data_IF_265912088437
#
_entry.id   IF_265912088437
#
_cell.length_a   1.000
_cell.length_b   1.000
_cell.length_c   1.000
_cell.angle_alpha   90.00
_cell.angle_beta   90.00
_cell.angle_gamma   90.00
#
_symmetry.space_group_name_H-M   'P 1'
#
loop_
_entity.id
_entity.type
_entity.pdbx_description
1 polymer ?
#
# COMPACT_ATOMS: atom_id res chain seq x y z
N UNK A 1 -32.65 -49.94 -8.47
CA UNK A 1 -31.29 -49.74 -8.99
C UNK A 1 -30.47 -48.30 -8.61
N UNK A 2 -29.53 -48.07 -7.54
CA UNK A 2 -29.18 -47.05 -6.65
C UNK A 2 -28.31 -46.01 -7.69
N UNK A 3 -28.18 -45.66 -7.94
CA UNK A 3 -27.48 -44.50 -9.13
C UNK A 3 -26.61 -43.88 -8.47
N UNK A 4 -25.03 -44.74 -8.27
CA UNK A 4 -24.02 -43.74 -7.24
C UNK A 4 -23.55 -42.47 -8.02
N UNK A 5 -24.21 -41.58 -8.00
CA UNK A 5 -23.54 -40.11 -8.06
C UNK A 5 -22.10 -40.08 -7.69
N UNK A 6 -20.98 -40.46 -8.77
CA UNK A 6 -19.69 -40.00 -8.43
C UNK A 6 -19.36 -39.18 -8.12
N UNK A 7 -18.79 -38.42 -7.30
CA UNK A 7 -18.51 -36.88 -7.01
C UNK A 7 -17.62 -36.44 -7.75
N UNK A 8 -17.64 -34.81 -8.85
CA UNK A 8 -16.92 -34.74 -9.41
C UNK A 8 -15.47 -34.29 -9.00
N UNK A 9 -14.97 -34.79 -10.12
CA UNK A 9 -13.41 -34.67 -9.87
C UNK A 9 -12.70 -34.12 -11.23
N UNK A 10 -10.95 -33.84 -10.92
CA UNK A 10 -10.45 -32.80 -10.94
C UNK A 10 -9.49 -33.40 -11.78
N UNK A 11 -8.66 -33.17 -12.94
CA UNK A 11 -6.91 -33.33 -12.81
C UNK A 11 -6.28 -32.13 -12.19
N UNK A 12 -5.41 -32.90 -11.40
CA UNK A 12 -3.70 -31.76 -10.80
C UNK A 12 -3.24 -31.07 -11.89
N UNK A 13 -3.25 -30.04 -11.81
CA UNK A 13 -2.39 -28.93 -12.97
C UNK A 13 -1.16 -29.51 -12.69
N UNK A 14 -0.21 -30.02 -11.57
CA UNK A 14 1.01 -30.36 -11.25
C UNK A 14 1.40 -32.15 -10.95
N UNK A 15 0.54 -32.77 -10.55
CA UNK A 15 0.64 -34.31 -10.44
C UNK A 15 0.01 -34.89 -11.06
N UNK A 16 -0.58 -34.21 -12.18
CA UNK A 16 -2.24 -34.55 -13.72
C UNK A 16 -2.56 -36.09 -12.95
N UNK A 17 -3.06 -36.03 -11.61
CA UNK A 17 -4.03 -36.94 -10.64
C UNK A 17 -5.39 -36.58 -10.88
N UNK A 18 -6.28 -37.56 -11.16
CA UNK A 18 -7.33 -37.32 -11.01
C UNK A 18 -7.29 -37.05 -9.05
N UNK A 19 -8.73 -36.34 -9.00
CA UNK A 19 -8.44 -35.76 -7.42
C UNK A 19 -10.50 -34.97 -7.00
N UNK A 20 -10.86 -35.58 -6.15
CA UNK A 20 -12.32 -34.88 -6.04
C UNK A 20 -12.44 -33.00 -5.81
N UNK A 21 -13.40 -32.53 -5.86
CA UNK A 21 -12.91 -31.48 -6.02
C UNK A 21 -12.61 -30.39 -4.80
N UNK A 22 -13.23 -31.20 -3.72
CA UNK A 22 -13.09 -30.93 -2.46
C UNK A 22 -11.21 -31.02 -2.29
N UNK A 23 -10.23 -31.33 -3.21
CA UNK A 23 -9.00 -31.56 -2.63
C UNK A 23 -8.44 -29.78 -3.65
N UNK A 24 -9.29 -29.55 -4.05
CA UNK A 24 -8.78 -27.71 -4.74
C UNK A 24 -9.20 -26.77 -4.13
N UNK A 25 -8.48 -25.72 -3.62
CA UNK A 25 -9.08 -24.47 -2.98
C UNK A 25 -9.99 -23.59 -3.61
N UNK A 26 -11.14 -23.08 -3.40
CA UNK A 26 -11.65 -22.00 -4.41
C UNK A 26 -11.29 -21.44 -4.47
N UNK A 27 -11.29 -20.49 -5.59
CA UNK A 27 -10.61 -19.35 -6.48
C UNK A 27 -11.19 -17.96 -5.04
N UNK A 28 -10.49 -16.78 -4.85
CA UNK A 28 -10.89 -16.02 -4.33
C UNK A 28 -10.63 -14.95 -5.26
N UNK A 29 -11.50 -13.95 -4.94
CA UNK A 29 -11.20 -12.24 -5.80
C UNK A 29 -12.34 -11.91 -6.28
N UNK A 30 -12.94 -10.58 -6.89
CA UNK A 30 -13.73 -10.37 -7.31
C UNK A 30 -14.62 -10.50 -8.66
N UNK A 31 -13.47 -11.83 -9.22
CA UNK A 31 -14.24 -12.40 -10.42
C UNK A 31 -14.40 -13.59 -10.40
N UNK A 32 -14.30 -14.37 -9.34
CA UNK A 32 -14.03 -15.96 -8.95
C UNK A 32 -15.67 -16.06 -9.49
N UNK A 33 -16.56 -16.85 -10.02
CA UNK A 33 -17.59 -17.46 -9.94
C UNK A 33 -17.42 -18.61 -9.08
N UNK A 34 -18.67 -19.07 -8.12
CA UNK A 34 -18.90 -19.58 -6.88
C UNK A 34 -18.47 -21.10 -6.90
N UNK A 35 -18.32 -21.32 -8.04
CA UNK A 35 -17.49 -22.98 -8.47
C UNK A 35 -16.48 -23.24 -8.50
N UNK A 36 -15.77 -22.17 -9.02
CA UNK A 36 -14.20 -21.37 -9.95
C UNK A 36 -13.41 -22.48 -8.71
N UNK A 37 -12.36 -23.34 -9.09
CA UNK A 37 -11.53 -24.26 -8.33
C UNK A 37 -9.82 -23.56 -8.32
N UNK A 38 -9.13 -24.20 -7.58
CA UNK A 38 -7.38 -23.70 -8.08
C UNK A 38 -7.39 -25.15 -9.69
N UNK A 39 -6.14 -24.71 -9.95
CA UNK A 39 -5.54 -25.78 -10.84
C UNK A 39 -4.84 -26.60 -9.89
N UNK A 40 -4.43 -26.36 -9.12
CA UNK A 40 -3.27 -27.28 -7.91
C UNK A 40 -4.03 -28.03 -6.79
N UNK A 41 -4.22 -29.29 -6.96
CA UNK A 41 -4.62 -30.03 -5.48
C UNK A 41 -3.57 -29.63 -4.04
N UNK A 42 -4.20 -29.81 -2.94
CA UNK A 42 -3.92 -29.03 -1.50
C UNK A 42 -2.34 -29.61 -1.35
N UNK A 43 -1.84 -30.75 -1.69
CA UNK A 43 -0.73 -31.73 -1.40
C UNK A 43 0.35 -31.16 -2.26
N UNK A 44 0.47 -30.99 -3.62
CA UNK A 44 0.96 -30.24 -4.69
C UNK A 44 1.31 -28.43 -4.29
N UNK A 45 0.39 -28.09 -3.33
CA UNK A 45 0.59 -26.77 -3.42
C UNK A 45 1.36 -26.67 -1.81
N UNK A 46 0.94 -27.58 -1.17
CA UNK A 46 1.66 -27.41 0.74
C UNK A 46 3.69 -27.92 0.17
N UNK A 47 3.84 -28.98 -0.75
CA UNK A 47 5.19 -29.40 -1.08
C UNK A 47 5.86 -28.11 -1.80
N UNK A 48 4.90 -27.28 -2.59
CA UNK A 48 5.73 -26.26 -3.37
C UNK A 48 5.79 -24.51 -2.11
N UNK A 49 4.88 -24.39 -1.49
CA UNK A 49 5.01 -23.56 -0.31
C UNK A 49 6.24 -24.01 0.60
N UNK A 50 5.91 -25.56 1.23
CA UNK A 50 7.38 -25.91 1.75
C UNK A 50 8.86 -25.34 1.20
N UNK A 51 8.91 -24.85 -0.24
CA UNK A 51 10.66 -24.99 -0.32
C UNK A 51 11.32 -25.51 -0.48
N UNK A 52 12.24 -25.36 -0.97
CA UNK A 52 13.79 -26.96 -0.87
C UNK A 52 14.32 -26.78 0.27
N UNK A 53 13.76 -27.26 1.46
CA UNK A 53 14.82 -27.52 2.67
C UNK A 53 15.71 -28.38 2.13
N UNK A 54 17.11 -28.03 2.03
CA UNK A 54 18.11 -28.88 1.72
C UNK A 54 17.82 -30.34 1.23
N UNK A 55 18.33 -30.42 -0.06
CA UNK A 55 19.10 -32.04 -0.61
C UNK A 55 19.96 -32.06 0.30
N UNK A 56 19.96 -33.43 0.68
CA UNK A 56 21.69 -34.05 1.10
C UNK A 56 20.77 -35.20 0.43
N UNK A 57 21.09 -36.26 -0.54
CA UNK A 57 21.13 -37.55 -1.21
C UNK A 57 22.02 -37.20 -1.61
N UNK A 58 23.74 -38.08 -1.84
CA UNK A 58 23.69 -39.55 -1.67
C UNK A 58 25.11 -39.93 -0.89
N UNK A 59 24.66 -41.03 0.45
CA UNK A 59 25.18 -42.14 1.12
C UNK A 59 24.24 -43.23 0.21
N UNK A 60 24.99 -43.93 0.18
CA UNK A 60 24.64 -46.06 -0.12
C UNK A 60 24.80 -46.21 1.22
N UNK A 61 23.26 -46.84 1.49
CA UNK A 61 23.50 -47.80 2.72
C UNK A 61 23.12 -48.77 2.38
N UNK A 62 24.31 -50.20 2.93
CA UNK A 62 24.40 -51.30 3.23
C UNK A 62 24.50 -51.82 4.96
N UNK A 63 23.66 -52.93 5.07
CA UNK A 63 23.07 -52.96 6.67
C UNK A 63 23.57 -54.12 7.18
N UNK A 64 24.03 -53.85 8.93
CA UNK A 64 24.19 -54.84 9.82
C UNK A 64 23.70 -54.44 11.18
N UNK A 65 22.68 -54.71 11.68
CA UNK A 65 22.92 -54.92 13.48
C UNK A 65 23.65 -55.10 14.23
N UNK A 66 23.74 -55.22 15.74
CA UNK A 66 22.81 -54.07 16.43
C UNK A 66 23.57 -54.40 18.18
N UNK A 67 22.79 -53.43 18.80
CA UNK A 67 22.83 -53.78 20.64
C UNK A 67 22.59 -52.51 21.52
N UNK A 68 22.50 -52.59 23.12
CA UNK A 68 21.21 -52.13 23.30
C UNK A 68 21.78 -51.58 24.86
N UNK A 69 21.08 -50.96 25.48
CA UNK A 69 21.38 -49.65 26.40
C UNK A 69 21.84 -49.77 28.05
N UNK A 70 21.20 -48.85 28.95
CA UNK A 70 20.22 -47.74 29.16
C UNK A 70 20.97 -46.56 30.58
N UNK A 71 20.10 -45.55 30.57
CA UNK A 71 19.87 -45.00 31.76
C UNK A 71 19.54 -43.29 31.62
N UNK A 72 18.39 -43.11 31.97
CA UNK A 72 17.26 -42.93 33.21
C UNK A 72 17.93 -41.49 33.25
N UNK A 73 16.26 -41.09 33.61
CA UNK A 73 16.17 -39.61 34.16
C UNK A 73 14.97 -38.49 33.79
N UNK A 74 13.38 -38.64 34.07
CA UNK A 74 13.20 -37.97 35.00
C UNK A 74 13.29 -36.67 35.26
N UNK A 75 12.35 -35.85 35.38
CA UNK A 75 11.23 -35.57 35.38
C UNK A 75 10.50 -34.18 35.70
N UNK A 76 9.38 -34.03 35.30
CA UNK A 76 8.34 -32.20 36.02
C UNK A 76 8.75 -31.19 35.54
N UNK A 77 7.55 -30.30 35.18
CA UNK A 77 6.61 -29.58 35.96
C UNK A 77 6.81 -28.26 36.35
N UNK A 78 6.98 -26.89 36.49
CA UNK A 78 5.44 -26.68 36.80
C UNK A 78 4.90 -26.04 36.55
N UNK A 79 3.89 -25.72 36.08
CA UNK A 79 2.69 -24.59 36.03
C UNK A 79 2.48 -23.36 37.10
N UNK A 80 2.45 -22.00 36.67
CA UNK A 80 1.65 -21.46 37.23
C UNK A 80 0.73 -20.09 37.19
N UNK A 81 -0.62 -20.60 36.87
CA UNK A 81 -1.74 -19.09 37.01
C UNK A 81 -0.92 -18.54 38.32
N UNK A 82 -1.11 -17.07 38.29
CA UNK A 82 -2.37 -15.93 38.94
C UNK A 82 -2.90 -15.11 38.27
N UNK A 83 -4.06 -15.07 38.73
CA UNK A 83 -4.99 -13.48 38.45
C UNK A 83 -5.24 -12.41 39.23
N UNK A 84 -5.37 -11.71 39.19
CA UNK A 84 -5.94 -10.32 39.68
C UNK A 84 -6.40 -9.54 39.30
N UNK A 85 -7.51 -8.88 38.78
CA UNK A 85 -8.78 -7.97 39.49
C UNK A 85 -8.25 -6.85 39.40
N UNK A 86 -9.29 -5.90 38.93
CA UNK A 86 -10.46 -5.03 38.58
C UNK A 86 -10.78 -4.10 39.28
N UNK A 87 -11.46 -3.55 38.65
CA UNK A 87 -11.97 -2.12 39.31
C UNK A 87 -11.44 -0.96 38.98
N UNK A 88 -11.61 0.46 38.28
CA UNK A 88 -13.76 0.48 38.46
C UNK A 88 -13.84 1.53 37.05
N UNK A 89 -15.15 1.83 37.24
CA UNK A 89 -15.77 2.71 36.70
C UNK A 89 -15.50 4.35 36.66
N UNK A 90 -16.30 4.88 34.96
CA UNK A 90 -16.23 6.67 35.08
C UNK A 90 -16.60 6.46 33.66
N UNK A 91 -18.49 6.61 33.87
CA UNK A 91 -19.17 7.12 32.51
C UNK A 91 -19.30 8.64 32.08
N UNK A 92 -19.36 9.58 31.06
CA UNK A 92 -19.15 10.44 30.37
C UNK A 92 -19.82 9.96 28.78
N UNK A 93 -21.03 10.87 28.51
CA UNK A 93 -21.80 10.76 27.85
C UNK A 93 -21.50 11.60 26.22
N UNK A 94 -21.63 11.48 25.09
CA UNK A 94 -21.12 11.83 23.90
C UNK A 94 -21.30 13.18 23.60
N UNK A 95 -20.61 14.48 22.95
CA UNK A 95 -21.06 15.63 21.86
C UNK A 95 -21.56 15.30 20.81
N UNK A 96 -22.19 15.90 20.09
CA UNK A 96 -22.98 16.11 18.96
C UNK A 96 -22.45 16.25 17.81
N UNK A 97 -22.54 16.01 16.56
CA UNK A 97 -22.46 16.03 15.31
C UNK A 97 -22.61 17.16 14.78
N UNK A 98 -21.27 18.07 14.22
CA UNK A 98 -21.34 18.75 13.10
C UNK A 98 -22.51 18.75 12.08
N UNK A 99 -22.99 20.18 11.53
CA UNK A 99 -24.28 20.63 11.13
C UNK A 99 -23.48 20.05 9.11
N UNK A 100 -24.01 19.56 8.48
CA UNK A 100 -23.81 19.41 7.31
C UNK A 100 -23.79 21.20 6.53
N UNK A 101 -23.59 21.55 5.94
CA UNK A 101 -23.78 22.89 4.49
C UNK A 101 -24.82 22.78 3.82
N UNK A 102 -25.59 22.99 3.29
CA UNK A 102 -26.27 23.01 2.04
C UNK A 102 -25.99 23.28 0.77
N UNK A 103 -26.41 22.06 -0.18
CA UNK A 103 -25.85 21.92 -1.54
C UNK A 103 -26.45 22.69 -2.29
N UNK A 104 -25.34 23.55 -3.29
CA UNK A 104 -25.95 24.51 -4.66
C UNK A 104 -27.38 23.72 -5.40
N UNK A 105 -28.23 24.26 -5.96
CA UNK A 105 -29.19 23.89 -6.46
C UNK A 105 -29.07 23.12 -8.19
N UNK A 106 -29.51 22.06 -8.32
CA UNK A 106 -30.11 21.27 -9.79
C UNK A 106 -29.66 22.13 -10.76
N UNK A 107 -29.04 22.18 -11.86
CA UNK A 107 -29.35 22.93 -12.90
C UNK A 107 -30.32 22.15 -14.19
N UNK A 108 -31.39 22.73 -14.30
CA UNK A 108 -32.84 22.11 -15.38
C UNK A 108 -32.44 22.09 -16.05
N UNK A 109 -33.04 20.80 -16.95
CA UNK A 109 -33.30 20.29 -17.93
C UNK A 109 -34.49 21.38 -18.93
N UNK A 110 -33.52 21.34 -19.83
CA UNK A 110 -34.59 21.79 -21.24
C UNK A 110 -33.50 21.30 -22.41
N UNK A 111 -34.06 20.83 -23.47
CA UNK A 111 -35.36 20.53 -23.81
C UNK A 111 -35.42 21.21 -25.33
N UNK A 112 -35.63 20.45 -26.42
CA UNK A 112 -35.97 20.27 -27.52
C UNK A 112 -35.20 21.01 -28.03
N UNK A 113 -34.34 20.95 -30.01
CA UNK A 113 -35.18 20.44 -30.47
C UNK A 113 -34.47 19.42 -32.09
N UNK A 114 -35.18 18.37 -32.45
CA UNK A 114 -34.55 18.21 -34.02
C UNK A 114 -35.59 19.20 -34.96
N UNK A 115 -34.97 18.62 -36.30
CA UNK A 115 -35.76 18.64 -37.38
C UNK A 115 -35.56 17.19 -38.05
N UNK A 116 -35.76 16.26 -38.47
CA UNK A 116 -35.99 15.35 -39.90
C UNK A 116 -35.79 15.98 -40.93
N UNK A 117 -35.52 15.64 -42.44
CA UNK A 117 -35.78 14.55 -42.82
C UNK A 117 -34.35 14.43 -44.42
N UNK A 118 -34.20 13.96 -44.83
CA UNK A 118 -33.98 13.36 -46.09
C UNK A 118 -33.22 13.30 -47.30
N UNK A 119 -32.88 11.98 -47.40
CA UNK A 119 -31.65 12.40 -48.75
C UNK A 119 -30.55 11.52 -48.94
N UNK A 120 -30.93 9.99 -49.66
CA UNK A 120 -30.45 9.47 -49.95
C UNK A 120 -29.26 10.35 -51.04
N UNK A 121 -27.76 9.33 -50.90
CA UNK A 121 -27.13 9.19 -52.38
C UNK A 121 -25.23 8.68 -51.96
N UNK A 122 -25.55 7.86 -52.27
CA UNK A 122 -24.10 6.72 -51.68
C UNK A 122 -22.77 7.43 -53.36
N UNK A 123 -21.62 8.02 -52.27
CA UNK A 123 -20.73 8.16 -53.53
C UNK A 123 -19.63 7.41 -52.63
N UNK A 124 -18.94 6.35 -53.07
CA UNK A 124 -17.85 5.69 -52.38
C UNK A 124 -16.38 6.84 -52.37
N UNK A 125 -15.74 6.07 -51.50
CA UNK A 125 -14.64 6.92 -50.82
C UNK A 125 -13.80 6.24 -51.18
N UNK A 126 -12.87 6.79 -52.17
CA UNK A 126 -11.46 6.27 -53.09
C UNK A 126 -10.70 5.63 -51.55
N UNK A 127 -10.19 4.79 -51.37
CA UNK A 127 -9.87 3.71 -51.03
C UNK A 127 -8.56 4.08 -51.76
N UNK A 128 -7.41 4.92 -50.85
CA UNK A 128 -5.90 4.94 -51.02
C UNK A 128 -5.42 5.88 -49.73
N UNK A 129 -4.34 5.51 -49.15
CA UNK A 129 -3.66 6.07 -48.47
C UNK A 129 -3.11 5.53 -46.97
N UNK A 130 -2.36 4.52 -46.98
CA UNK A 130 -1.96 3.95 -45.45
C UNK A 130 -1.84 4.93 -44.50
N UNK A 131 -2.64 5.08 -43.57
CA UNK A 131 -2.77 6.17 -42.27
C UNK A 131 -1.04 5.66 -41.94
N UNK A 132 -0.40 6.07 -42.02
CA UNK A 132 0.94 6.41 -41.31
C UNK A 132 0.88 5.65 -40.16
N UNK A 133 1.39 4.56 -39.40
CA UNK A 133 1.41 4.18 -38.06
C UNK A 133 2.22 5.19 -37.86
N UNK A 134 1.60 6.28 -36.66
CA UNK A 134 1.93 6.74 -35.41
C UNK A 134 3.00 6.17 -34.75
N UNK A 135 4.74 6.71 -35.38
CA UNK A 135 5.67 5.94 -34.83
C UNK A 135 5.36 6.36 -33.06
N UNK A 136 5.10 5.31 -31.87
CA UNK A 136 5.32 5.31 -30.85
C UNK A 136 6.50 6.09 -29.92
N UNK A 137 6.31 7.25 -30.21
CA UNK A 137 7.43 8.70 -29.68
C UNK A 137 8.11 7.65 -28.35
N UNK A 138 8.99 7.08 -28.66
CA UNK A 138 10.30 6.79 -27.94
C UNK A 138 9.73 7.71 -26.53
N UNK A 139 9.52 7.55 -25.25
CA UNK A 139 9.62 8.42 -24.21
C UNK A 139 11.02 8.03 -23.71
N UNK A 140 11.84 8.88 -23.71
CA UNK A 140 13.29 9.40 -23.86
C UNK A 140 13.71 8.50 -21.74
N UNK A 141 14.57 8.26 -21.96
CA UNK A 141 15.06 7.79 -20.45
C UNK A 141 14.13 8.18 -19.62
N UNK A 142 14.20 7.18 -18.74
CA UNK A 142 13.35 7.92 -17.17
C UNK A 142 14.24 8.72 -16.51
N UNK A 143 13.90 10.05 -16.04
CA UNK A 143 14.55 10.23 -14.67
C UNK A 143 14.85 9.82 -13.67
N UNK A 144 16.19 9.84 -12.99
CA UNK A 144 16.64 10.01 -11.95
C UNK A 144 15.41 10.02 -11.03
N UNK A 145 14.69 8.82 -9.99
CA UNK A 145 13.71 9.13 -8.66
C UNK A 145 14.31 10.51 -8.16
N UNK A 146 15.34 10.49 -7.74
CA UNK A 146 16.20 11.40 -6.64
C UNK A 146 16.36 12.94 -7.55
N UNK A 147 16.51 13.11 -8.64
CA UNK A 147 16.85 13.87 -9.26
C UNK A 147 16.09 15.05 -9.67
N UNK A 148 15.97 16.24 -8.87
CA UNK A 148 14.89 17.30 -8.46
C UNK A 148 14.89 18.19 -10.02
N UNK A 149 16.32 18.04 -10.74
CA UNK A 149 16.56 18.72 -11.62
C UNK A 149 16.18 18.55 -12.97
N UNK A 150 15.63 17.26 -12.87
CA UNK A 150 15.05 17.02 -13.78
C UNK A 150 13.21 17.42 -14.29
N UNK A 151 12.95 18.11 -13.15
CA UNK A 151 11.64 18.38 -13.18
C UNK A 151 11.32 20.06 -14.48
N UNK A 152 10.50 19.68 -15.13
CA UNK A 152 10.18 20.95 -15.88
C UNK A 152 8.73 21.35 -15.64
N UNK A 153 8.56 22.52 -15.36
CA UNK A 153 6.95 22.70 -14.96
C UNK A 153 6.17 22.87 -16.87
N UNK A 154 4.96 22.62 -16.23
CA UNK A 154 3.49 23.36 -17.47
C UNK A 154 4.20 25.03 -17.56
N UNK A 155 3.50 25.10 -18.90
CA UNK A 155 3.68 26.43 -19.09
C UNK A 155 3.11 27.80 -17.94
N UNK A 156 2.57 27.14 -17.01
CA UNK A 156 2.04 28.14 -16.16
C UNK A 156 3.35 27.96 -14.62
N UNK A 157 3.97 27.21 -14.12
CA UNK A 157 4.61 27.18 -13.38
C UNK A 157 4.83 25.97 -12.37
N UNK A 158 3.59 25.17 -12.69
CA UNK A 158 2.90 23.87 -12.26
C UNK A 158 3.67 22.77 -12.72
N UNK A 159 3.68 21.62 -11.22
CA UNK A 159 4.17 20.32 -11.44
C UNK A 159 3.05 19.62 -10.70
N UNK A 160 2.30 18.48 -11.34
CA UNK A 160 1.76 17.43 -11.03
C UNK A 160 2.37 16.13 -9.85
N UNK A 161 1.69 16.45 -8.69
CA UNK A 161 2.18 15.71 -7.19
C UNK A 161 0.62 14.79 -7.50
N UNK A 162 0.92 13.33 -7.33
CA UNK A 162 0.56 12.30 -7.17
C UNK A 162 0.74 11.35 -5.91
N UNK A 163 -0.26 10.80 -5.33
CA UNK A 163 -0.27 9.89 -4.11
C UNK A 163 -1.53 9.04 -3.64
N UNK A 164 -1.80 8.19 -2.34
CA UNK A 164 -2.14 7.89 -1.82
C UNK A 164 -2.58 8.35 -0.80
N UNK A 165 -4.15 8.64 -0.03
CA UNK A 165 -4.55 8.61 1.01
C UNK A 165 -4.21 7.50 2.02
N UNK A 166 -4.44 8.02 3.52
CA UNK A 166 -4.81 6.66 4.71
C UNK A 166 -5.35 5.84 4.33
N UNK A 167 -6.92 5.79 3.59
CA UNK A 167 -7.77 4.81 3.24
C UNK A 167 -7.10 4.08 1.82
N UNK A 168 -5.63 3.98 1.00
CA UNK A 168 -5.33 3.98 -0.29
C UNK A 168 -5.75 4.42 -1.24
N UNK A 169 -6.69 5.65 -1.38
CA UNK A 169 -7.76 6.37 -2.68
C UNK A 169 -6.20 7.16 -3.29
N UNK A 170 -6.16 6.54 -4.40
CA UNK A 170 -5.33 7.41 -4.94
C UNK A 170 -5.77 8.95 -5.70
N UNK A 171 -4.99 10.26 -5.82
CA UNK A 171 -5.48 11.47 -5.74
C UNK A 171 -4.22 12.55 -6.29
N UNK A 172 -4.38 13.53 -7.03
CA UNK A 172 -3.74 14.41 -7.61
C UNK A 172 -3.86 15.60 -7.41
N UNK A 173 -3.14 16.16 -7.64
CA UNK A 173 -2.92 17.67 -6.84
C UNK A 173 -1.48 18.71 -7.77
N UNK A 174 -2.20 19.48 -8.18
CA UNK A 174 -1.00 20.51 -8.86
C UNK A 174 -0.43 21.51 -7.85
N UNK A 175 0.69 21.39 -7.78
CA UNK A 175 1.65 22.14 -7.24
C UNK A 175 3.10 22.82 -7.85
N UNK A 176 3.65 24.03 -7.06
CA UNK A 176 4.56 24.54 -7.87
C UNK A 176 5.73 24.27 -7.75
N UNK A 177 6.93 24.57 -8.78
CA UNK A 177 7.82 24.10 -9.05
C UNK A 177 8.89 24.11 -7.60
N UNK A 178 8.94 25.00 -6.95
CA UNK A 178 9.53 24.83 -6.16
C UNK A 178 9.39 24.56 -4.83
N UNK A 179 8.17 23.92 -4.39
CA UNK A 179 7.57 23.09 -3.77
C UNK A 179 8.16 21.82 -4.08
N UNK A 180 8.00 21.48 -5.13
CA UNK A 180 8.25 19.85 -6.14
C UNK A 180 10.28 19.22 -5.62
N UNK A 181 10.33 20.43 -5.85
CA UNK A 181 11.63 20.61 -5.60
C UNK A 181 12.47 19.95 -4.27
N UNK A 182 11.74 21.16 -3.10
CA UNK A 182 11.74 20.54 -2.03
C UNK A 182 11.49 19.25 -1.19
N UNK A 183 10.22 18.93 -2.14
CA UNK A 183 9.74 17.62 -1.65
C UNK A 183 10.37 16.26 -1.64
N UNK A 184 11.42 16.72 -3.14
CA UNK A 184 12.09 15.39 -3.79
C UNK A 184 13.45 15.59 -2.91
N UNK A 185 13.77 16.63 -2.78
CA UNK A 185 15.42 17.00 -1.74
C UNK A 185 15.28 16.47 -0.72
N UNK A 186 14.40 16.88 -0.19
CA UNK A 186 13.96 16.34 1.63
C UNK A 186 13.17 15.18 1.59
N UNK A 187 13.69 13.99 0.61
CA UNK A 187 13.01 12.88 0.68
C UNK A 187 11.91 12.29 0.68
N UNK A 188 10.85 13.54 0.74
CA UNK A 188 8.83 13.37 0.76
C UNK A 188 8.61 12.52 -0.26
N UNK A 189 9.49 12.81 -1.71
CA UNK A 189 8.59 12.78 -2.95
C UNK A 189 9.54 11.90 -3.87
N UNK A 190 9.17 11.22 -5.17
CA UNK A 190 10.32 11.35 -6.25
C UNK A 190 9.86 11.13 -7.15
N UNK A 191 10.64 11.80 -8.52
CA UNK A 191 10.48 11.96 -9.88
C UNK A 191 9.93 11.06 -10.29
N UNK A 192 8.45 10.70 -10.94
CA UNK A 192 8.53 9.58 -11.71
C UNK A 192 8.40 10.28 -13.24
N UNK A 193 8.13 11.23 -13.66
CA UNK A 193 8.09 11.84 -15.11
C UNK A 193 8.55 13.39 -14.78
N UNK A 194 9.62 14.01 -15.92
CA UNK A 194 9.42 15.51 -15.77
C UNK A 194 8.53 16.16 -15.71
N UNK A 195 6.97 15.89 -15.34
CA UNK A 195 6.33 16.91 -15.06
C UNK A 195 5.36 15.97 -13.88
N UNK A 196 6.16 15.28 -13.02
CA UNK A 196 5.37 14.50 -12.04
C UNK A 196 6.13 13.87 -11.43
N UNK A 197 5.81 14.08 -10.05
CA UNK A 197 6.21 13.80 -8.60
C UNK A 197 5.34 12.85 -7.90
N UNK A 198 6.23 11.55 -7.45
CA UNK A 198 4.81 10.74 -6.35
C UNK A 198 5.23 10.98 -4.69
N UNK A 199 4.49 11.29 -4.10
CA UNK A 199 4.74 11.39 -2.50
C UNK A 199 4.55 9.94 -2.03
N UNK A 200 5.88 9.57 -1.51
CA UNK A 200 5.99 8.43 -1.03
C UNK A 200 5.31 7.96 0.48
N UNK A 201 4.37 8.86 1.34
CA UNK A 201 4.24 8.39 2.27
C UNK A 201 2.74 8.80 2.49
N UNK A 202 1.60 8.02 2.57
CA UNK A 202 0.50 8.40 3.32
C UNK A 202 0.58 9.32 4.40
N UNK A 203 -0.57 9.70 5.27
CA UNK A 203 0.14 10.72 6.29
C UNK A 203 0.26 9.65 7.47
N UNK A 204 -0.42 8.76 7.46
CA UNK A 204 -0.72 8.17 8.49
C UNK A 204 1.19 6.56 8.67
N UNK A 205 1.24 6.70 7.34
CA UNK A 205 2.74 6.17 6.92
C UNK A 205 3.88 6.85 7.98
N UNK A 206 3.55 7.89 6.97
CA UNK A 206 4.71 9.17 7.21
C UNK A 206 4.63 9.18 8.73
N UNK A 207 3.82 8.92 9.58
CA UNK A 207 3.97 9.45 10.94
C UNK A 207 4.36 7.98 11.58
N UNK A 208 3.82 7.07 11.30
CA UNK A 208 4.91 5.72 11.49
C UNK A 208 6.16 6.02 11.23
N UNK A 209 6.41 6.27 10.17
CA UNK A 209 8.27 5.89 9.69
C UNK A 209 8.77 7.01 10.39
N UNK A 210 8.40 8.39 10.48
CA UNK A 210 9.25 9.10 11.57
C UNK A 210 9.67 8.57 13.01
N UNK A 211 8.35 8.41 13.34
CA UNK A 211 8.51 7.77 14.64
C UNK A 211 9.68 6.49 14.79
N UNK A 212 9.34 5.72 14.13
CA UNK A 212 10.58 4.45 14.00
C UNK A 212 11.82 4.66 13.77
N UNK A 213 11.86 5.72 12.59
CA UNK A 213 13.17 6.21 12.46
C UNK A 213 13.67 6.47 14.07
N UNK A 214 13.14 7.33 14.22
CA UNK A 214 13.89 8.19 15.63
C UNK A 214 13.52 7.38 16.92
N UNK A 215 13.48 5.95 16.69
CA UNK A 215 12.93 4.99 17.91
C UNK A 215 12.35 5.55 19.13
N UNK A 216 11.26 6.34 18.63
CA UNK A 216 10.50 7.01 19.68
C UNK A 216 11.19 8.15 20.82
N UNK A 217 12.04 8.61 20.17
CA UNK A 217 13.05 9.31 21.26
C UNK A 217 12.77 10.40 20.63
N UNK A 218 12.12 11.77 22.04
CA UNK A 218 12.18 12.95 21.36
C UNK A 218 13.31 13.82 21.10
N UNK A 219 13.62 14.30 19.95
CA UNK A 219 14.50 15.01 19.84
C UNK A 219 15.16 15.96 20.74
N UNK A 220 13.99 16.77 21.27
CA UNK A 220 14.25 17.67 22.18
C UNK A 220 14.69 17.56 23.65
N UNK A 221 14.07 16.25 23.94
CA UNK A 221 14.38 16.17 25.22
C UNK A 221 15.04 14.91 25.65
N UNK A 222 15.36 13.84 24.72
CA UNK A 222 15.39 13.01 25.23
C UNK A 222 14.60 11.59 25.57
N UNK A 223 13.77 12.22 26.08
CA UNK A 223 12.29 11.61 26.51
C UNK A 223 11.60 10.50 25.13
N UNK A 224 10.55 9.48 25.93
CA UNK A 224 9.99 9.11 24.83
C UNK A 224 9.18 10.12 24.59
N UNK A 225 8.74 9.74 23.17
CA UNK A 225 8.07 10.55 22.31
C UNK A 225 7.28 10.13 21.24
N UNK A 226 5.30 10.28 20.94
CA UNK A 226 4.90 9.53 20.37
C UNK A 226 4.24 10.65 19.04
N UNK A 227 5.06 11.78 19.28
CA UNK A 227 4.01 12.59 18.26
C UNK A 227 5.09 13.41 17.36
N UNK A 228 4.72 14.23 15.92
CA UNK A 228 5.80 14.51 15.29
C UNK A 228 5.59 16.16 15.37
N UNK A 229 6.78 16.40 15.35
CA UNK A 229 6.88 17.91 14.94
C UNK A 229 8.04 18.27 13.87
N UNK A 230 7.50 19.81 13.38
CA UNK A 230 8.61 20.45 12.94
C UNK A 230 9.63 21.02 13.38
N UNK A 231 11.01 21.24 12.38
CA UNK A 231 12.09 21.72 13.19
C UNK A 231 12.24 23.22 12.70
N UNK A 232 11.65 23.81 10.88
CA UNK A 232 10.91 24.51 11.19
C UNK A 232 9.45 24.68 11.02
N UNK A 233 8.56 25.52 11.50
CA UNK A 233 7.23 25.66 11.81
C UNK A 233 6.46 25.62 10.69
N UNK A 234 5.44 24.98 10.53
CA UNK A 234 4.32 25.16 9.22
C UNK A 234 3.99 26.91 8.72
N UNK A 235 3.52 26.99 10.48
CA UNK A 235 3.65 28.75 9.86
C UNK A 235 4.64 29.63 9.33
N UNK A 236 5.92 29.08 9.44
CA UNK A 236 7.43 29.83 8.71
C UNK A 236 7.40 29.37 7.71
N UNK A 237 6.58 28.11 7.40
CA UNK A 237 7.50 27.76 5.82
C UNK A 237 7.88 26.19 5.44
N UNK A 238 7.78 25.42 6.23
CA UNK A 238 8.05 24.29 6.88
C UNK A 238 7.26 23.67 6.41
N UNK A 239 8.05 22.33 5.50
CA UNK A 239 7.25 21.40 4.79
C UNK A 239 7.08 20.05 6.03
N UNK A 240 6.28 18.84 5.61
CA UNK A 240 5.87 17.68 5.87
C UNK A 240 7.02 17.06 5.48
N UNK A 241 8.04 17.15 5.66
CA UNK A 241 9.41 16.12 5.10
C UNK A 241 10.18 14.83 6.15
N UNK A 242 11.02 14.36 5.58
CA UNK A 242 11.74 13.20 6.57
C UNK A 242 12.49 14.49 7.27
N UNK A 243 13.11 15.46 6.70
CA UNK A 243 14.46 16.29 7.35
C UNK A 243 13.97 17.60 8.24
N UNK A 244 12.70 18.04 7.75
CA UNK A 244 12.17 19.04 8.84
C UNK A 244 11.03 18.43 9.76
N UNK A 245 11.39 16.93 9.70
CA UNK A 245 9.83 16.38 10.66
C UNK A 245 11.03 15.71 11.86
N UNK A 246 10.73 15.42 13.02
CA UNK A 246 11.39 14.76 14.04
C UNK A 246 10.66 14.31 14.78
N UNK A 247 10.56 13.23 15.50
CA UNK A 247 10.22 12.46 16.94
C UNK A 247 10.01 13.38 18.33
N UNK A 248 8.61 13.80 18.65
CA UNK A 248 8.99 14.25 19.56
C UNK A 248 7.78 13.94 20.38
N UNK A 249 8.10 14.54 22.00
CA UNK A 249 7.07 13.83 23.38
C UNK A 249 6.27 15.39 23.11
N UNK A 250 4.63 15.14 23.39
CA UNK A 250 3.21 15.77 23.34
C UNK A 250 4.01 17.54 24.15
N UNK A 251 4.43 17.39 25.08
CA UNK A 251 4.67 18.74 26.27
C UNK A 251 5.95 19.38 25.50
N UNK A 252 7.19 18.93 24.86
CA UNK A 252 7.73 19.73 24.22
C UNK A 252 7.16 20.42 22.83
N UNK A 253 6.40 19.62 22.01
CA UNK A 253 5.62 19.70 21.00
C UNK A 253 4.89 21.03 21.29
N UNK A 254 4.02 21.08 22.04
CA UNK A 254 3.31 21.69 22.54
C UNK A 254 3.93 23.25 23.31
N UNK A 255 5.09 23.03 24.16
CA UNK A 255 5.81 24.20 24.35
C UNK A 255 6.61 24.92 23.21
N UNK A 256 7.04 24.27 22.48
CA UNK A 256 7.68 24.70 20.90
C UNK A 256 6.94 25.71 20.23
N UNK A 257 5.19 25.07 20.34
CA UNK A 257 4.75 25.31 19.25
C UNK A 257 5.30 25.79 17.47
N UNK A 258 4.83 27.36 17.37
CA UNK A 258 5.81 27.90 16.79
C UNK A 258 7.04 28.51 16.14
N UNK A 259 7.97 28.37 17.50
CA UNK A 259 8.63 28.50 18.14
C UNK A 259 9.79 28.01 16.78
N UNK A 260 10.83 28.87 16.83
CA UNK A 260 12.18 28.30 15.48
C UNK A 260 12.79 26.88 16.61
N UNK A 261 13.38 26.16 15.85
CA UNK A 261 14.00 25.45 17.23
C UNK A 261 15.68 25.86 17.72
N UNK A 262 16.25 26.71 17.19
CA UNK A 262 16.97 27.66 17.39
C UNK A 262 16.57 28.13 18.60
N UNK A 263 15.59 28.92 18.76
CA UNK A 263 15.24 29.77 20.06
C UNK A 263 14.78 28.62 21.03
N UNK A 264 14.06 27.79 20.88
CA UNK A 264 13.53 27.14 21.62
C UNK A 264 14.57 25.96 22.04
N UNK A 265 15.19 25.37 21.63
CA UNK A 265 16.41 24.36 22.27
C UNK A 265 18.03 25.81 23.11
N UNK A 266 17.76 27.06 22.50
CA UNK A 266 18.60 27.64 23.43
C UNK A 266 19.96 28.01 22.89
N UNK A 267 19.65 27.46 21.52
CA UNK A 267 21.42 27.68 21.07
C UNK A 267 21.12 28.63 19.79
#
# INVERSE_FOLDING_TARGET
MTETILPPSKQCAYCHQLKPLSEFRRRTGKRSKGISRRGACRECRKLREAGPAAAPLRASAAPALPERPPGTGTAKRDKTLVSISAAGSGAVKPPAAPVRQPSLPERAKEGRSSPGTSGLKGKARPRSAETGRTIPQQRGPKPDPQDASALIPSGKGMILMRGHSDKGRRWHQEIDLALAVTLVREHAAVVVNRRTIRRLYSNKDFRAYILTRDQYICYFCGLYGDTIDHLLPRAKGGHTTPDNCVCACNLCNQTKADQYVEEFMGR
#
